data_IF_780347609628
#
_entry.id   IF_780347609628
#
_cell.length_a   1.000
_cell.length_b   1.000
_cell.length_c   1.000
_cell.angle_alpha   90.00
_cell.angle_beta   90.00
_cell.angle_gamma   90.00
#
_symmetry.space_group_name_H-M   'P 1'
#
loop_
_entity.id
_entity.type
_entity.pdbx_description
1 polymer ?
#
# COMPACT_ATOMS: atom_id res chain seq x y z
N UNK A 1 29.11 -16.82 -7.37
CA UNK A 1 27.92 -16.09 -7.44
C UNK A 1 27.41 -16.68 -6.64
N UNK A 2 26.94 -15.77 -5.44
CA UNK A 2 25.77 -16.32 -4.23
C UNK A 2 24.65 -15.80 -4.95
N UNK A 3 23.34 -17.35 -5.51
CA UNK A 3 22.46 -17.03 -5.57
C UNK A 3 21.79 -16.54 -4.42
N UNK A 4 20.82 -15.63 -4.52
CA UNK A 4 20.11 -15.42 -3.04
C UNK A 4 18.90 -15.79 -3.26
N UNK A 5 18.64 -16.95 -2.59
CA UNK A 5 17.30 -17.63 -2.86
C UNK A 5 16.07 -16.59 -1.91
N UNK A 6 15.79 -15.92 -2.52
CA UNK A 6 14.49 -15.44 -2.58
C UNK A 6 13.41 -17.03 -2.55
N UNK A 7 12.30 -17.11 -1.75
CA UNK A 7 11.44 -17.94 -1.74
C UNK A 7 10.74 -17.39 -3.03
N UNK A 8 10.72 -18.13 -4.22
CA UNK A 8 9.44 -17.45 -5.33
C UNK A 8 8.46 -19.18 -4.33
N UNK A 9 7.01 -18.77 -4.24
CA UNK A 9 6.57 -20.12 -3.76
C UNK A 9 5.35 -20.13 -4.15
N UNK A 10 4.34 -20.84 -4.90
CA UNK A 10 3.62 -20.98 -5.57
C UNK A 10 2.43 -20.59 -4.44
N UNK A 11 1.26 -20.31 -4.87
CA UNK A 11 -0.08 -19.70 -4.67
C UNK A 11 -0.17 -20.37 -3.04
N UNK A 12 -0.01 -19.28 -1.92
CA UNK A 12 -0.07 -20.13 -0.76
C UNK A 12 -1.66 -19.96 -0.61
N UNK A 13 -2.04 -20.68 0.78
CA UNK A 13 -3.47 -20.39 1.64
C UNK A 13 -2.68 -19.26 2.28
N UNK A 14 -4.11 -18.18 2.56
CA UNK A 14 -3.86 -17.36 3.28
C UNK A 14 -3.62 -17.24 4.40
N UNK A 15 -4.11 -18.38 5.09
CA UNK A 15 -3.91 -18.87 6.64
C UNK A 15 -2.96 -19.33 6.98
N UNK A 16 -2.06 -19.66 5.82
CA UNK A 16 -0.58 -20.47 6.14
C UNK A 16 0.38 -19.25 6.04
N UNK A 17 -0.10 -17.74 5.37
CA UNK A 17 0.82 -16.80 4.96
C UNK A 17 0.59 -16.44 6.76
N UNK A 18 -0.55 -15.99 7.34
CA UNK A 18 -0.87 -14.96 8.53
C UNK A 18 -0.23 -16.34 9.53
N UNK A 19 -0.24 -17.66 9.98
CA UNK A 19 0.38 -18.15 10.74
C UNK A 19 2.02 -18.26 10.69
N UNK A 20 2.60 -18.38 9.55
CA UNK A 20 4.19 -18.17 9.00
C UNK A 20 4.42 -16.60 9.10
N UNK A 21 3.77 -15.73 8.84
CA UNK A 21 4.17 -14.23 9.12
C UNK A 21 5.35 -14.00 10.37
N UNK A 22 4.91 -14.25 11.17
CA UNK A 22 5.77 -13.40 12.73
C UNK A 22 7.16 -14.43 12.64
N UNK A 23 7.00 -15.38 11.92
CA UNK A 23 8.33 -16.43 11.95
C UNK A 23 9.26 -15.94 10.77
N UNK A 24 8.49 -15.49 9.65
CA UNK A 24 9.55 -14.98 7.91
C UNK A 24 9.87 -14.08 8.67
N UNK A 25 9.17 -13.08 9.00
CA UNK A 25 10.02 -11.79 9.74
C UNK A 25 10.84 -11.70 11.10
N UNK A 26 10.78 -12.80 11.68
CA UNK A 26 12.16 -12.97 12.56
C UNK A 26 13.36 -13.65 12.06
N UNK A 27 13.01 -13.91 10.89
CA UNK A 27 14.28 -14.16 10.11
C UNK A 27 14.85 -13.48 9.10
N UNK A 28 14.72 -12.04 9.21
CA UNK A 28 14.99 -11.12 8.54
C UNK A 28 14.76 -11.22 6.83
N UNK A 29 14.28 -12.39 5.86
CA UNK A 29 15.28 -12.66 5.15
C UNK A 29 13.66 -11.77 3.88
N UNK A 30 13.83 -11.70 2.48
CA UNK A 30 12.97 -11.11 1.82
C UNK A 30 11.99 -11.67 2.07
N UNK A 31 10.20 -11.58 1.85
CA UNK A 31 8.90 -11.89 1.96
C UNK A 31 8.40 -12.02 0.47
N UNK A 32 8.05 -12.90 -0.27
CA UNK A 32 7.21 -12.74 -1.54
C UNK A 32 6.29 -13.90 -1.31
N UNK A 33 5.41 -13.62 -1.37
CA UNK A 33 4.20 -14.98 -1.21
C UNK A 33 2.80 -13.87 -2.30
N UNK A 34 2.38 -14.92 -2.33
CA UNK A 34 1.28 -14.72 -3.25
C UNK A 34 -0.51 -15.59 -2.77
N UNK A 35 -1.42 -15.31 -3.13
CA UNK A 35 -2.48 -16.02 -2.39
C UNK A 35 -3.68 -15.68 -3.24
N UNK A 36 -4.84 -16.22 -3.22
CA UNK A 36 -5.75 -16.29 -3.74
C UNK A 36 -6.10 -15.72 -5.55
N UNK A 37 -6.39 -14.36 -5.91
CA UNK A 37 -6.67 -14.18 -7.56
C UNK A 37 -5.15 -13.57 -7.97
N UNK A 38 -4.45 -13.12 -7.43
CA UNK A 38 -3.12 -12.94 -7.61
C UNK A 38 -2.77 -11.68 -6.82
N UNK A 39 -3.43 -11.58 -5.24
CA UNK A 39 -2.96 -11.38 -3.96
C UNK A 39 -1.56 -11.36 -4.14
N UNK A 40 -0.93 -10.12 -3.69
CA UNK A 40 0.86 -10.50 -3.23
C UNK A 40 1.02 -10.17 -2.48
N UNK A 41 2.17 -10.09 -1.75
CA UNK A 41 2.73 -9.39 -0.21
C UNK A 41 4.73 -9.66 -0.80
N UNK A 42 5.34 -8.43 -0.90
CA UNK A 42 6.64 -8.42 -1.03
C UNK A 42 7.34 -7.37 -0.18
N UNK A 43 7.88 -8.19 0.81
CA UNK A 43 9.18 -7.37 2.21
C UNK A 43 10.31 -7.83 1.40
N UNK A 44 11.27 -6.58 0.71
CA UNK A 44 12.56 -7.01 0.71
C UNK A 44 13.33 -6.88 2.23
N UNK A 45 12.99 -6.01 2.62
CA UNK A 45 13.58 -5.86 4.36
C UNK A 45 12.26 -5.57 5.29
N UNK A 46 12.49 -5.55 6.54
CA UNK A 46 11.72 -4.81 7.90
C UNK A 46 11.45 -3.09 7.28
N UNK A 47 10.28 -2.70 7.31
CA UNK A 47 10.30 -1.63 7.23
C UNK A 47 8.94 -0.90 8.05
N UNK A 48 9.40 0.88 8.48
CA UNK A 48 8.12 0.83 9.27
C UNK A 48 6.87 1.35 8.84
N UNK A 49 6.64 0.63 7.27
CA UNK A 49 6.06 1.39 6.34
C UNK A 49 5.57 -0.08 5.19
N UNK A 50 4.09 0.58 4.90
CA UNK A 50 3.49 -0.78 3.58
C UNK A 50 2.68 0.20 2.51
N UNK A 51 3.42 -0.11 1.41
CA UNK A 51 2.32 0.33 0.23
C UNK A 51 1.63 -0.80 -0.01
N UNK A 52 0.00 -0.19 -0.03
CA UNK A 52 -1.00 -0.80 -0.19
C UNK A 52 -1.67 -0.53 -1.67
N UNK A 53 -1.59 -1.74 -2.31
CA UNK A 53 -2.28 -1.37 -3.87
C UNK A 53 -3.63 -1.93 -3.66
N UNK A 54 -4.79 -1.23 -3.81
CA UNK A 54 -5.87 -1.74 -4.08
C UNK A 54 -6.71 -0.90 -5.57
N UNK A 55 -7.14 -2.32 -5.99
CA UNK A 55 -7.81 -2.11 -7.85
C UNK A 55 -9.22 -2.50 -7.57
N UNK A 56 -10.03 -1.52 -8.11
CA UNK A 56 -11.60 -1.82 -8.61
C UNK A 56 -11.54 -3.00 -9.52
N UNK A 57 -10.46 -3.25 -10.00
CA UNK A 57 -10.27 -4.15 -11.61
C UNK A 57 -9.34 -5.53 -11.19
N UNK A 58 -9.44 -6.61 -12.02
CA UNK A 58 -8.43 -7.69 -11.81
C UNK A 58 -7.61 -7.56 -12.78
N UNK A 59 -7.25 -6.79 -13.51
CA UNK A 59 -6.17 -6.20 -14.24
C UNK A 59 -5.35 -5.62 -13.98
N UNK A 60 -3.93 -5.92 -14.25
CA UNK A 60 -2.72 -5.56 -13.72
C UNK A 60 -2.79 -3.99 -14.03
N UNK A 61 -2.85 -3.01 -13.63
CA UNK A 61 -2.87 -1.44 -13.63
C UNK A 61 -1.01 -1.48 -13.86
N UNK A 62 -1.05 0.03 -14.51
CA UNK A 62 0.33 0.05 -14.27
C UNK A 62 0.49 0.77 -12.79
N UNK A 63 -0.14 1.27 -12.29
CA UNK A 63 -0.22 1.82 -10.60
C UNK A 63 0.58 0.13 -10.21
N UNK A 64 -0.17 -0.62 -9.72
CA UNK A 64 0.58 -2.21 -9.65
C UNK A 64 1.79 -2.17 -10.29
N UNK A 65 2.38 -2.14 -11.10
CA UNK A 65 3.54 -2.17 -11.75
C UNK A 65 4.55 -1.04 -11.08
N UNK A 66 4.26 0.56 -10.80
CA UNK A 66 5.05 0.91 -10.01
C UNK A 66 5.36 0.13 -8.46
N UNK A 67 4.00 0.25 -7.87
CA UNK A 67 4.47 -0.56 -6.50
C UNK A 67 5.57 -2.01 -6.89
N UNK A 68 5.31 -2.99 -7.73
CA UNK A 68 6.18 -3.90 -7.95
C UNK A 68 7.71 -3.44 -7.72
N UNK A 69 8.20 -2.48 -8.02
CA UNK A 69 9.48 -1.83 -7.44
C UNK A 69 9.93 -1.29 -5.90
N UNK A 70 9.02 -1.12 -5.38
CA UNK A 70 8.70 -0.82 -3.49
C UNK A 70 9.41 -1.83 -2.91
N UNK A 71 10.08 -2.06 -1.99
CA UNK A 71 10.31 -2.46 -0.71
C UNK A 71 9.81 -2.91 0.02
N UNK A 72 8.39 -2.76 0.33
CA UNK A 72 7.44 -3.29 0.97
C UNK A 72 6.26 -2.82 0.87
N UNK A 73 5.25 -3.75 0.14
CA UNK A 73 4.02 -3.82 -1.10
C UNK A 73 3.38 -5.04 -0.66
N UNK A 74 1.92 -4.29 -0.69
CA UNK A 74 0.99 -5.60 -0.73
C UNK A 74 0.51 -5.06 -1.92
N UNK A 75 -0.23 -5.79 -3.00
CA UNK A 75 -1.14 -5.92 -4.49
C UNK A 75 -1.96 -7.02 -4.24
N UNK A 76 -3.29 -5.93 -3.95
CA UNK A 76 -4.46 -6.65 -3.59
C UNK A 76 -5.65 -6.68 -4.53
N UNK A 77 -5.70 -7.75 -5.39
CA UNK A 77 -6.97 -8.13 -5.80
C UNK A 77 -8.04 -7.68 -5.85
N UNK A 78 -9.18 -7.29 -6.58
CA UNK A 78 -10.57 -6.77 -5.91
C UNK A 78 -11.34 -8.12 -4.94
N UNK A 79 -10.99 -9.04 -5.69
CA UNK A 79 -11.47 -10.46 -5.13
C UNK A 79 -11.35 -10.43 -3.77
N UNK A 80 -9.73 -10.58 -2.86
CA UNK A 80 -9.29 -10.92 -1.66
C UNK A 80 -9.51 -10.34 -1.12
N UNK A 81 -9.50 -10.61 0.05
CA UNK A 81 -9.64 -9.86 1.29
C UNK A 81 -7.95 -9.76 1.60
N UNK A 82 -7.12 -8.76 1.45
CA UNK A 82 -6.09 -8.76 2.34
C UNK A 82 -5.41 -8.49 3.83
N UNK A 83 -6.79 -7.79 4.50
CA UNK A 83 -6.89 -7.15 5.96
C UNK A 83 -5.89 -8.33 7.13
N UNK A 84 -6.57 -9.31 6.90
CA UNK A 84 -6.00 -10.23 8.11
C UNK A 84 -4.54 -10.57 7.78
N UNK A 85 -3.58 -10.88 6.50
CA UNK A 85 -2.18 -10.88 6.42
C UNK A 85 -1.38 -9.23 6.54
N UNK A 86 -2.40 -7.96 6.28
CA UNK A 86 -1.87 -6.85 7.06
C UNK A 86 -1.74 -6.31 8.25
N UNK A 87 -3.04 -7.06 8.95
CA UNK A 87 -3.21 -6.81 10.83
C UNK A 87 -1.63 -7.49 11.15
N UNK A 88 -1.74 -9.07 10.52
CA UNK A 88 -0.45 -9.86 11.15
C UNK A 88 0.84 -9.09 10.79
N UNK A 89 1.31 -8.78 9.63
CA UNK A 89 2.32 -7.70 9.50
C UNK A 89 2.31 -6.66 10.35
N UNK A 90 1.49 -6.03 10.36
CA UNK A 90 1.48 -4.59 11.24
C UNK A 90 1.76 -4.94 12.56
N UNK A 91 0.71 -6.31 13.15
CA UNK A 91 1.02 -6.23 14.45
C UNK A 91 2.36 -6.82 15.28
N UNK A 92 2.72 -7.59 13.94
CA UNK A 92 4.20 -8.19 14.42
C UNK A 92 5.18 -6.81 14.15
N UNK A 93 5.86 -6.08 13.13
CA UNK A 93 6.22 -4.69 13.14
C UNK A 93 6.22 -4.03 13.83
N UNK A 94 4.98 -3.28 14.14
CA UNK A 94 4.82 -1.71 15.01
C UNK A 94 5.23 -2.06 16.36
N UNK A 95 5.24 -2.84 16.84
CA UNK A 95 5.80 -3.33 18.35
C UNK A 95 7.24 -2.53 18.35
N UNK A 96 7.95 -2.98 17.11
CA UNK A 96 9.68 -2.55 16.96
C UNK A 96 9.99 -1.88 16.77
N UNK A 97 8.90 -1.07 16.20
CA UNK A 97 9.09 0.71 15.42
C UNK A 97 8.72 1.76 16.16
N UNK A 98 7.70 1.27 16.92
CA UNK A 98 6.73 2.39 17.84
C UNK A 98 5.50 2.97 16.69
N UNK A 99 5.70 2.81 15.61
CA UNK A 99 4.84 3.10 14.88
C UNK A 99 4.79 2.40 13.88
N UNK A 100 3.32 2.90 12.86
CA UNK A 100 3.59 2.12 11.26
C UNK A 100 3.03 2.86 10.47
N UNK A 101 3.32 2.53 9.13
CA UNK A 101 3.37 3.68 8.40
C UNK A 101 2.22 3.19 6.80
N UNK A 102 0.86 3.18 6.77
CA UNK A 102 0.10 2.67 5.27
C UNK A 102 0.11 3.50 4.22
N UNK A 103 0.65 3.30 3.30
CA UNK A 103 -0.13 4.79 2.10
C UNK A 103 -1.08 3.60 1.16
N UNK A 104 -2.09 3.68 1.61
CA UNK A 104 -3.34 3.06 0.60
C UNK A 104 -3.30 3.89 -0.75
N UNK A 105 -2.99 2.80 -1.96
CA UNK A 105 -2.84 3.56 -3.28
C UNK A 105 -4.12 3.01 -4.45
N UNK A 106 -4.87 3.52 -4.85
CA UNK A 106 -5.35 2.94 -5.95
C UNK A 106 -5.76 4.08 -6.98
N UNK A 107 -5.69 4.09 -8.06
CA UNK A 107 -6.28 4.62 -9.80
C UNK A 107 -7.91 5.25 -9.26
N UNK A 108 -8.09 6.31 -9.83
CA UNK A 108 -9.18 6.59 -10.36
C UNK A 108 -9.91 5.85 -11.48
N UNK A 109 -10.79 5.69 -11.75
CA UNK A 109 -11.35 5.06 -12.97
C UNK A 109 -11.09 5.76 -14.17
N UNK A 110 -10.94 5.60 -15.32
CA UNK A 110 -10.74 6.17 -15.91
C UNK A 110 -12.03 6.60 -16.70
N UNK A 111 -12.08 7.90 -17.10
CA UNK A 111 -13.58 8.31 -17.37
C UNK A 111 -13.24 9.59 -18.42
N UNK A 112 -12.86 9.36 -19.56
CA UNK A 112 -12.62 10.25 -20.72
C UNK A 112 -11.50 10.93 -20.73
N UNK A 113 -11.13 12.11 -21.41
CA UNK A 113 -9.60 13.38 -21.08
C UNK A 113 -9.62 13.21 -19.62
N UNK A 114 -8.33 12.89 -19.02
CA UNK A 114 -8.12 12.88 -17.82
C UNK A 114 -7.70 14.57 -17.26
N UNK A 115 -8.93 14.86 -16.54
CA UNK A 115 -8.32 16.58 -16.06
C UNK A 115 -7.37 16.06 -14.36
N UNK A 116 -6.78 17.36 -14.56
CA UNK A 116 -5.88 17.11 -13.01
C UNK A 116 -6.85 16.74 -11.83
N UNK A 117 -6.51 16.62 -10.97
CA UNK A 117 -4.90 16.39 -10.31
C UNK A 117 -4.61 14.83 -10.73
N UNK A 118 -3.20 15.05 -10.81
CA UNK A 118 -2.76 13.77 -10.93
C UNK A 118 -2.80 12.81 -9.97
N UNK A 119 -2.34 13.23 -8.91
CA UNK A 119 -2.27 12.92 -7.79
C UNK A 119 -3.28 13.53 -6.78
N UNK A 120 -3.91 12.95 -5.72
CA UNK A 120 -4.80 13.54 -5.13
C UNK A 120 -4.77 12.64 -3.63
N UNK A 121 -4.43 13.29 -2.44
CA UNK A 121 -3.90 12.59 -0.95
C UNK A 121 -5.08 12.83 -0.29
N UNK A 122 -5.62 11.57 0.46
CA UNK A 122 -6.33 11.39 1.07
C UNK A 122 -6.15 11.11 2.87
N UNK A 123 -5.48 12.74 3.52
CA UNK A 123 -5.44 12.28 4.73
C UNK A 123 -6.32 11.85 5.39
N UNK A 124 -5.71 11.34 7.09
CA UNK A 124 -6.23 10.91 8.52
C UNK A 124 -6.97 12.58 9.26
N UNK A 125 -7.58 12.53 10.10
CA UNK A 125 -8.77 13.70 10.91
C UNK A 125 -7.21 14.57 11.24
N UNK A 126 -6.74 13.71 11.69
CA UNK A 126 -5.24 13.99 13.06
C UNK A 126 -4.63 14.78 12.35
N UNK A 127 -3.94 16.09 13.00
CA UNK A 127 -2.77 16.82 12.20
C UNK A 127 -1.45 16.27 11.75
N UNK A 128 -1.76 15.42 12.54
CA UNK A 128 -0.05 14.51 12.07
C UNK A 128 -0.26 13.94 10.63
N UNK A 129 -1.64 13.39 10.30
CA UNK A 129 -1.99 12.97 8.75
C UNK A 129 -1.95 14.16 7.98
N UNK A 130 -2.30 14.92 8.33
CA UNK A 130 -2.77 16.38 7.68
C UNK A 130 -0.89 17.02 6.93
N UNK A 131 0.07 17.04 8.15
CA UNK A 131 1.67 17.26 8.25
C UNK A 131 1.92 16.57 7.17
N UNK A 132 1.86 15.36 7.04
CA UNK A 132 2.51 14.19 6.11
C UNK A 132 2.09 14.54 4.97
N UNK A 133 0.67 14.83 4.82
CA UNK A 133 -0.14 14.66 3.70
C UNK A 133 0.39 15.98 2.76
N UNK A 134 0.70 17.12 3.25
CA UNK A 134 1.27 17.99 2.88
C UNK A 134 2.83 17.82 2.33
N UNK A 135 3.87 17.34 3.62
CA UNK A 135 4.96 17.08 2.70
C UNK A 135 4.85 16.08 2.05
N UNK A 136 4.01 14.90 1.43
CA UNK A 136 4.50 14.02 0.46
C UNK A 136 3.88 15.02 -1.11
N UNK A 137 2.38 15.90 -0.82
CA UNK A 137 2.36 17.09 -1.56
C UNK A 137 3.20 17.78 -2.44
N UNK A 138 4.45 18.06 -1.40
CA UNK A 138 5.66 19.13 -1.70
C UNK A 138 6.13 18.03 -2.77
N UNK A 139 6.45 16.64 -2.12
CA UNK A 139 7.65 16.00 -2.63
C UNK A 139 7.03 15.66 -3.89
N UNK A 140 5.96 15.01 -4.08
CA UNK A 140 5.38 14.73 -5.62
C UNK A 140 5.12 15.13 -6.64
N UNK A 141 4.76 16.78 -6.52
CA UNK A 141 5.36 18.11 -7.26
C UNK A 141 6.52 18.48 -7.86
N UNK A 142 7.71 17.86 -6.75
CA UNK A 142 9.07 18.01 -7.22
C UNK A 142 9.50 16.92 -8.26
N UNK A 143 8.81 15.74 -8.12
CA UNK A 143 9.20 14.65 -8.91
C UNK A 143 9.53 14.65 -10.30
N UNK A 144 8.40 15.63 -11.10
CA UNK A 144 8.50 15.61 -12.34
C UNK A 144 9.41 16.76 -12.79
N UNK A 145 10.49 16.43 -13.99
CA UNK A 145 11.48 16.92 -14.39
C UNK A 145 10.80 17.95 -15.59
N UNK A 146 9.27 17.84 -15.82
CA UNK A 146 9.40 18.20 -16.99
C UNK A 146 8.30 19.35 -17.17
N UNK A 147 7.22 19.01 -16.21
CA UNK A 147 6.12 19.92 -15.56
C UNK A 147 5.73 19.67 -14.39
N UNK A 148 5.42 20.68 -13.01
CA UNK A 148 5.32 20.17 -12.27
C UNK A 148 3.76 19.46 -11.58
N UNK A 149 3.81 18.36 -11.18
CA UNK A 149 2.64 17.59 -11.21
C UNK A 149 1.37 17.91 -9.95
N UNK A 150 0.29 17.85 -10.68
CA UNK A 150 -0.78 18.81 -10.13
C UNK A 150 -1.50 17.82 -8.94
N UNK A 151 -1.12 18.19 -8.16
CA UNK A 151 -1.70 17.43 -6.37
C UNK A 151 -2.37 18.17 -5.94
N UNK A 152 -3.77 17.51 -4.60
CA UNK A 152 -4.30 17.91 -4.51
C UNK A 152 -4.60 17.35 -3.14
N UNK A 153 -4.99 18.05 -2.03
CA UNK A 153 -5.06 17.50 -0.70
C UNK A 153 -6.95 17.23 -0.75
N UNK A 154 -7.16 15.87 -0.52
CA UNK A 154 -8.93 16.13 -0.23
C UNK A 154 -9.01 16.26 1.36
N UNK A 155 -10.31 16.77 1.58
CA UNK A 155 -10.77 16.43 3.16
C UNK A 155 -11.75 15.38 2.91
N UNK A 156 -11.72 14.47 1.96
CA UNK A 156 -12.49 13.03 1.91
C UNK A 156 -12.03 12.04 2.32
N UNK A 157 -12.34 10.74 2.81
CA UNK A 157 -11.87 9.52 3.48
C UNK A 157 -10.74 8.98 2.46
N UNK A 158 -9.73 8.48 3.29
CA UNK A 158 -8.37 7.92 2.71
C UNK A 158 -8.58 6.41 1.62
N UNK A 159 -9.64 6.68 1.34
CA UNK A 159 -10.21 5.61 0.38
C UNK A 159 -11.41 5.66 -0.11
N UNK A 160 -12.03 5.14 -1.38
CA UNK A 160 -13.20 5.33 -1.97
C UNK A 160 -14.58 4.77 -1.06
N UNK A 161 -15.41 5.52 -1.44
CA UNK A 161 -16.81 4.99 -0.84
C UNK A 161 -17.08 3.87 -0.72
N UNK A 162 -16.66 3.02 -1.62
CA UNK A 162 -17.49 1.25 -1.97
C UNK A 162 -16.77 0.64 -0.86
N UNK A 163 -15.28 0.87 -0.57
CA UNK A 163 -14.48 0.26 0.18
C UNK A 163 -15.40 0.00 1.33
N UNK A 164 -14.69 -1.00 2.21
CA UNK A 164 -14.49 -1.01 3.72
C UNK A 164 -12.95 -0.22 3.87
N UNK A 165 -12.98 0.27 5.01
CA UNK A 165 -11.07 0.25 5.83
C UNK A 165 -10.34 -0.54 5.60
N UNK A 166 -9.25 -0.33 5.24
CA UNK A 166 -8.42 -1.11 5.19
C UNK A 166 -8.33 -1.65 6.81
N UNK A 167 -8.06 -1.10 7.35
CA UNK A 167 -7.54 -1.81 8.92
C UNK A 167 -8.72 -1.01 9.83
N UNK A 168 -9.51 -1.63 10.71
CA UNK A 168 -10.25 -1.30 11.85
C UNK A 168 -9.87 -0.40 12.84
N UNK A 169 -10.47 0.88 12.90
CA UNK A 169 -9.97 1.92 13.76
C UNK A 169 -8.93 1.54 15.01
N UNK A 170 -10.01 0.47 15.88
CA UNK A 170 -8.95 0.40 16.96
C UNK A 170 -7.76 -0.51 16.81
N UNK A 171 -7.76 -1.28 15.72
CA UNK A 171 -6.37 -1.63 15.29
C UNK A 171 -5.28 -0.93 15.21
N UNK A 172 -5.47 0.40 14.44
CA UNK A 172 -4.92 1.84 14.65
C UNK A 172 -4.11 2.34 15.45
N UNK A 173 -5.26 2.52 16.40
CA UNK A 173 -4.79 2.91 17.44
C UNK A 173 -3.99 2.15 18.47
N UNK A 174 -4.38 0.63 18.53
CA UNK A 174 -4.08 -0.10 19.57
C UNK A 174 -1.87 -0.35 18.71
N UNK A 175 -1.70 0.10 17.21
CA UNK A 175 -0.68 -0.27 17.09
C UNK A 175 0.09 0.71 16.23
N UNK A 176 -0.26 2.38 17.10
CA UNK A 176 0.02 3.40 16.52
C UNK A 176 0.27 3.38 14.53
N UNK A 177 -0.62 3.18 14.28
CA UNK A 177 -0.63 3.28 12.82
C UNK A 177 -1.20 4.67 11.75
N UNK A 178 -0.40 4.97 11.42
CA UNK A 178 -0.79 6.28 10.41
C UNK A 178 -0.93 5.74 8.75
N UNK A 179 -2.55 6.18 8.72
CA UNK A 179 -2.68 6.02 7.49
C UNK A 179 -3.23 7.12 6.53
N UNK A 180 -2.73 7.36 5.23
CA UNK A 180 -2.86 8.09 4.05
C UNK A 180 -3.63 7.16 3.04
N UNK A 181 -4.14 7.92 2.46
CA UNK A 181 -4.94 7.61 0.86
C UNK A 181 -3.96 8.18 -0.60
N UNK A 182 -3.67 7.51 -1.33
CA UNK A 182 -3.49 8.32 -2.46
C UNK A 182 -4.21 7.66 -3.59
N UNK A 183 -4.77 8.65 -4.28
CA UNK A 183 -5.17 8.25 -6.00
C UNK A 183 -4.42 8.61 -6.61
N UNK A 184 -4.54 7.68 -8.03
CA UNK A 184 -3.40 8.50 -9.01
C UNK A 184 -4.45 8.36 -10.11
N UNK A 185 -3.77 9.43 -10.57
CA UNK A 185 -4.77 9.50 -12.29
C UNK A 185 -4.30 8.20 -13.07
N UNK A 186 -5.31 7.68 -13.78
CA UNK A 186 -5.33 6.72 -15.00
C UNK A 186 -3.94 6.63 -16.12
N UNK A 187 -3.75 7.75 -16.14
CA UNK A 187 -2.43 7.75 -17.14
C UNK A 187 -0.91 6.80 -16.53
N UNK A 188 -1.24 7.07 -14.99
CA UNK A 188 -0.25 5.63 -14.53
C UNK A 188 -0.93 4.13 -14.96
N UNK A 189 -2.15 3.55 -15.63
CA UNK A 189 -1.97 2.49 -16.06
C UNK A 189 -1.45 1.77 -17.12
N UNK A 190 -0.76 2.63 -18.01
CA UNK A 190 -0.32 1.92 -19.08
C UNK A 190 1.55 1.31 -18.97
#
# INVERSE_FOLDING_TARGET
MRQVAGLRDPMRDQQWIIEKLPELLAEGKPIRVQWGHGSRLRLDRELPFLCVHRSYTSTATGTARLLNNNASAVILAPEDNGRPIIEELVGTLAPRFGAFFILEIWSKEAQGKHPAPEFQIHPGRDSNSMQLAEYLAQELRRLNLAEEAVVEISSQRPRPEQWGPLLPKAFREEHNVMLLGLEMAAVYQD
#
